data_IF_817582933456
#
_entry.id   IF_817582933456
#
_cell.length_a   1.000
_cell.length_b   1.000
_cell.length_c   1.000
_cell.angle_alpha   90.00
_cell.angle_beta   90.00
_cell.angle_gamma   90.00
#
_symmetry.space_group_name_H-M   'P 1'
#
loop_
_entity.id
_entity.type
_entity.pdbx_description
1 polymer ?
#
# COMPACT_ATOMS: atom_id res chain seq x y z
N UNK A 1 -21.58 7.35 -5.64
CA UNK A 1 -20.81 7.89 -6.30
C UNK A 1 -19.76 7.85 -6.23
N UNK A 2 -19.28 6.62 -6.68
CA UNK A 2 -17.54 6.19 -6.62
C UNK A 2 -16.65 7.08 -6.92
N UNK A 3 -15.46 6.97 -6.22
CA UNK A 3 -14.08 7.56 -5.63
C UNK A 3 -13.56 7.54 -6.85
N UNK A 4 -12.53 8.68 -6.89
CA UNK A 4 -11.78 8.31 -8.00
C UNK A 4 -10.45 6.97 -7.80
N UNK A 5 -10.09 6.71 -8.98
CA UNK A 5 -8.86 5.52 -8.92
C UNK A 5 -8.18 5.41 -8.03
N UNK A 6 -7.23 4.79 -7.19
CA UNK A 6 -7.19 5.25 -5.93
C UNK A 6 -5.72 4.07 -5.82
N UNK A 7 -4.51 4.80 -5.87
CA UNK A 7 -3.04 3.61 -5.57
C UNK A 7 -2.66 3.32 -4.44
N UNK A 8 -2.46 2.40 -3.85
CA UNK A 8 -1.61 1.94 -2.82
C UNK A 8 -0.50 1.93 -2.59
N UNK A 9 0.50 2.58 -2.16
CA UNK A 9 2.20 2.36 -2.09
C UNK A 9 2.51 1.44 -0.41
N UNK A 10 2.65 0.05 -1.32
CA UNK A 10 3.02 -0.43 0.61
C UNK A 10 5.14 -1.03 0.53
N UNK A 11 5.42 -0.26 1.53
CA UNK A 11 6.69 -0.12 1.61
C UNK A 11 7.40 -0.99 2.54
N UNK A 12 8.47 -2.00 2.71
CA UNK A 12 9.18 -2.29 3.41
C UNK A 12 10.53 -1.44 4.29
N UNK A 13 10.33 -1.49 5.67
CA UNK A 13 11.17 -0.37 5.89
C UNK A 13 11.39 -0.90 7.71
N UNK A 14 12.43 -1.73 7.45
CA UNK A 14 13.07 -2.95 8.54
C UNK A 14 12.11 -4.03 8.33
N UNK A 15 11.21 -3.74 10.03
CA UNK A 15 10.31 -5.05 10.38
C UNK A 15 9.08 -4.07 9.81
N UNK A 16 9.15 -3.43 9.60
CA UNK A 16 7.67 -2.58 9.19
C UNK A 16 7.34 -2.60 7.78
N UNK A 17 5.60 -2.72 7.55
CA UNK A 17 5.59 -2.67 5.75
C UNK A 17 4.51 -0.68 6.33
N UNK A 18 4.39 -0.16 5.55
CA UNK A 18 3.93 1.01 5.54
C UNK A 18 3.26 1.03 4.07
N UNK A 19 1.79 1.27 4.45
CA UNK A 19 1.21 1.55 3.25
C UNK A 19 0.97 3.46 3.47
N UNK A 20 0.97 3.55 2.44
CA UNK A 20 1.36 4.92 1.96
C UNK A 20 -0.09 5.23 0.41
N UNK A 21 -0.68 6.45 0.99
CA UNK A 21 -1.60 7.15 -0.27
C UNK A 21 -0.03 7.18 -1.66
N UNK A 22 -1.01 7.42 -2.95
CA UNK A 22 -0.38 7.60 -4.33
C UNK A 22 -0.22 9.06 -4.72
N UNK A 23 -0.88 9.36 -3.94
CA UNK A 23 -1.25 10.79 -4.30
C UNK A 23 -0.04 12.08 -3.65
N UNK A 24 -0.25 11.43 -1.91
CA UNK A 24 0.84 12.33 -1.16
C UNK A 24 2.03 11.81 -0.62
N UNK A 25 1.95 10.19 -0.95
CA UNK A 25 2.51 9.39 -0.04
C UNK A 25 3.03 9.25 1.51
N UNK A 26 1.90 9.83 1.81
CA UNK A 26 1.46 10.03 3.53
C UNK A 26 1.98 8.75 3.57
N UNK A 27 2.37 8.55 4.80
CA UNK A 27 2.02 6.97 5.83
C UNK A 27 0.44 6.72 6.18
N UNK A 28 -0.45 6.21 5.84
CA UNK A 28 -2.09 6.22 6.06
C UNK A 28 -2.13 4.64 7.22
N UNK A 29 -1.04 3.61 6.89
CA UNK A 29 -0.75 2.51 7.88
C UNK A 29 0.05 1.60 8.01
N UNK A 30 0.36 0.95 9.16
CA UNK A 30 1.54 0.49 9.25
C UNK A 30 1.19 -1.14 9.53
N UNK A 31 2.16 -2.12 9.31
CA UNK A 31 1.72 -3.66 9.47
C UNK A 31 3.02 -4.48 9.63
N UNK A 32 2.87 -5.34 10.47
CA UNK A 32 4.30 -6.37 10.80
C UNK A 32 4.43 -7.37 9.58
N UNK A 33 3.66 -7.79 8.40
CA UNK A 33 3.57 -8.59 7.70
C UNK A 33 2.81 -7.64 6.01
N UNK A 34 3.22 -7.97 4.94
CA UNK A 34 3.14 -7.54 3.65
C UNK A 34 1.26 -7.83 3.54
N UNK A 35 1.18 -9.54 3.56
CA UNK A 35 -0.29 -10.10 3.71
C UNK A 35 -1.21 -9.21 4.28
N UNK A 36 -1.23 -8.28 5.46
CA UNK A 36 -1.94 -8.12 6.52
C UNK A 36 -1.85 -6.39 5.42
N UNK A 37 -0.97 -6.01 5.19
CA UNK A 37 -0.94 -4.44 4.35
C UNK A 37 -1.64 -5.15 3.16
N UNK A 38 -1.50 -5.81 2.45
CA UNK A 38 -2.67 -5.94 1.06
C UNK A 38 -4.06 -6.61 1.33
N UNK A 39 -4.32 -6.97 2.35
CA UNK A 39 -5.87 -7.25 2.57
C UNK A 39 -5.97 -6.18 3.27
N UNK A 40 -5.93 -5.43 4.01
CA UNK A 40 -6.16 -3.84 4.60
C UNK A 40 -6.24 -2.77 3.09
N UNK A 41 -5.39 -2.65 2.42
CA UNK A 41 -5.50 -2.31 1.07
C UNK A 41 -6.60 -2.57 0.23
N UNK A 42 -7.10 -4.03 0.17
CA UNK A 42 -8.34 -4.46 -0.62
C UNK A 42 -9.76 -4.18 0.18
N UNK A 43 -9.65 -4.66 1.43
CA UNK A 43 -10.78 -4.03 2.34
C UNK A 43 -11.38 -2.62 2.29
N UNK A 44 -10.28 -1.51 2.45
CA UNK A 44 -10.75 0.15 2.50
C UNK A 44 -10.77 0.33 0.76
N UNK A 45 -10.77 -0.36 -0.23
CA UNK A 45 -11.19 -0.15 -1.44
C UNK A 45 -12.69 -0.66 -2.07
N UNK A 46 -12.78 -1.45 -1.04
CA UNK A 46 -14.29 -2.40 -1.31
C UNK A 46 -15.21 -1.17 -0.32
N UNK A 47 -14.54 -0.63 0.70
CA UNK A 47 -15.50 0.00 1.45
C UNK A 47 -15.54 1.97 1.27
N UNK A 48 -14.80 1.89 0.41
CA UNK A 48 -14.88 3.44 -0.03
C UNK A 48 -15.06 3.32 -1.45
N UNK A 49 -15.61 2.37 -2.06
CA UNK A 49 -16.15 2.23 -3.15
C UNK A 49 -15.16 2.70 -4.55
N UNK A 50 -13.98 2.61 -4.13
CA UNK A 50 -13.15 3.14 -5.67
C UNK A 50 -13.36 2.36 -6.48
N UNK A 51 -13.72 3.27 -7.75
CA UNK A 51 -13.90 2.97 -9.26
C UNK A 51 -12.79 1.39 -9.79
N UNK A 52 -11.44 2.07 -9.23
CA UNK A 52 -10.39 1.06 -9.39
C UNK A 52 -9.43 1.34 -8.37
N UNK A 53 -8.60 0.04 -7.89
CA UNK A 53 -7.74 0.26 -6.75
C UNK A 53 -7.11 -0.72 -7.23
N UNK A 54 -5.65 0.06 -7.02
CA UNK A 54 -4.41 -0.36 -7.79
C UNK A 54 -3.29 -1.11 -6.21
N UNK A 55 -3.20 -1.97 -6.21
CA UNK A 55 -1.54 -1.99 -5.13
C UNK A 55 -0.31 -2.53 -6.06
N UNK A 56 0.88 -1.35 -4.79
CA UNK A 56 2.28 -1.45 -6.04
C UNK A 56 2.65 -1.77 -4.24
N UNK A 57 4.04 -3.10 -4.19
CA UNK A 57 4.37 -3.74 -3.16
C UNK A 57 5.71 -3.66 -3.60
N UNK A 58 6.51 -2.25 -3.02
CA UNK A 58 8.11 -2.63 -3.38
C UNK A 58 8.69 -2.93 -2.11
N UNK A 59 9.35 -3.86 -1.98
CA UNK A 59 10.44 -4.70 -0.55
C UNK A 59 12.09 -3.60 -1.06
N UNK A 60 12.29 -3.00 0.23
CA UNK A 60 13.41 -2.58 -0.20
C UNK A 60 14.53 -3.58 -0.97
N UNK A 61 15.37 -3.73 -1.66
CA UNK A 61 16.63 -4.35 -1.90
C UNK A 61 17.81 -4.20 -0.99
N UNK A 62 18.14 -5.05 -0.10
CA UNK A 62 19.54 -5.39 0.92
C UNK A 62 20.58 -5.85 0.19
N UNK A 63 20.47 -6.09 -1.42
CA UNK A 63 21.61 -6.62 -2.36
C UNK A 63 22.30 -5.26 -2.53
N UNK A 64 24.11 -5.19 -2.63
CA UNK A 64 24.80 -4.76 -3.49
C UNK A 64 24.17 -4.45 -4.89
N UNK A 65 23.87 -3.55 -5.61
CA UNK A 65 23.75 -3.23 -7.13
C UNK A 65 25.36 -3.57 -7.70
N UNK A 66 25.54 -4.48 -8.42
CA UNK A 66 26.45 -5.50 -9.18
C UNK A 66 26.76 -4.55 -10.31
#
# INVERSE_FOLDING_TARGET
>A
MGQAGQVFHIWKFGDEWEVRDGDNREVIAVFDDDESAVDWCKQVARELDFATARICCWEQFDGELA
#
